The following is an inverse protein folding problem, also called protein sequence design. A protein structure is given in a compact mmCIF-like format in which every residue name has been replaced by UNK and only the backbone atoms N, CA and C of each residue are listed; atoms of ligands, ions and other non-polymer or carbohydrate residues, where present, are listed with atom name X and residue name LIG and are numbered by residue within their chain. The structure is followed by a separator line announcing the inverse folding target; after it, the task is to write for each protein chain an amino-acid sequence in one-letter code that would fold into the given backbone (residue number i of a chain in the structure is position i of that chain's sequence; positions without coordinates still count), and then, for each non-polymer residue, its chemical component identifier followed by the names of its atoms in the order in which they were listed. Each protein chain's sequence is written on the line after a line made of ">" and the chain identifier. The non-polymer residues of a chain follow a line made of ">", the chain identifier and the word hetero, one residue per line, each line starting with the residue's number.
data_IF_478428920772
#
_entry.id   IF_478428920772
#
_cell.length_a   1.000
_cell.length_b   1.000
_cell.length_c   1.000
_cell.angle_alpha   90.00
_cell.angle_beta   90.00
_cell.angle_gamma   90.00
#
_symmetry.space_group_name_H-M   'P 1'
#
loop_
_entity.id
_entity.type
_entity.pdbx_description
1 polymer ?
#
# COMPACT_ATOMS: atom_id res chain seq x y z
N UNK A 1 3.90 -20.42 5.37
CA UNK A 1 4.92 -19.70 5.42
C UNK A 1 4.86 -18.66 4.78
N UNK A 2 5.15 -17.36 5.19
CA UNK A 2 5.16 -16.22 4.96
C UNK A 2 7.14 -15.59 4.11
N UNK A 3 6.47 -15.97 2.87
CA UNK A 3 7.86 -15.34 1.48
C UNK A 3 7.88 -13.75 2.02
N UNK A 4 9.30 -13.30 2.79
CA UNK A 4 9.69 -12.55 3.25
C UNK A 4 11.27 -12.08 2.03
N UNK A 5 11.09 -10.83 1.53
CA UNK A 5 12.26 -9.89 0.75
C UNK A 5 13.01 -8.90 2.09
N UNK A 6 14.36 -9.06 2.61
CA UNK A 6 14.46 -8.32 2.93
C UNK A 6 15.77 -7.45 2.48
N UNK A 7 15.95 -6.25 1.81
CA UNK A 7 16.67 -5.57 1.33
C UNK A 7 17.50 -4.65 2.30
N UNK A 8 18.32 -4.97 2.69
CA UNK A 8 19.35 -4.29 3.52
C UNK A 8 20.79 -4.23 3.16
N UNK A 9 21.60 -3.40 3.58
CA UNK A 9 23.32 -3.11 2.82
C UNK A 9 23.62 -3.78 4.33
N UNK A 10 23.47 -3.28 5.19
CA UNK A 10 24.31 -3.36 6.36
C UNK A 10 23.85 -4.95 6.89
N UNK A 11 25.29 -5.75 6.86
CA UNK A 11 25.50 -6.81 6.75
C UNK A 11 24.93 -7.35 8.25
N UNK A 12 25.22 -6.94 9.22
CA UNK A 12 24.64 -7.39 10.64
C UNK A 12 23.37 -7.14 10.59
N UNK A 13 23.08 -5.95 10.63
CA UNK A 13 21.49 -5.68 10.70
C UNK A 13 20.75 -6.71 9.71
N UNK A 14 21.39 -7.03 8.47
CA UNK A 14 20.66 -8.23 7.49
C UNK A 14 21.11 -9.10 8.50
N UNK A 15 21.73 -9.93 8.47
CA UNK A 15 21.92 -11.28 9.62
C UNK A 15 21.12 -11.55 10.71
N UNK A 16 21.05 -10.33 11.44
CA UNK A 16 20.35 -10.47 12.52
C UNK A 16 18.62 -10.28 12.88
N UNK A 17 18.20 -9.64 11.07
CA UNK A 17 17.25 -9.84 11.18
C UNK A 17 16.27 -11.24 9.93
N UNK A 18 16.88 -11.66 9.24
CA UNK A 18 16.93 -12.91 8.60
C UNK A 18 17.11 -14.03 9.72
N UNK A 19 18.03 -14.39 10.91
CA UNK A 19 17.86 -15.18 11.91
C UNK A 19 16.27 -15.02 12.61
N UNK A 20 16.20 -13.81 12.98
CA UNK A 20 15.33 -13.40 14.02
C UNK A 20 13.79 -13.27 13.13
N UNK A 21 13.48 -13.09 12.31
CA UNK A 21 12.31 -13.48 11.21
C UNK A 21 12.10 -14.67 10.63
N UNK A 22 12.98 -15.96 10.63
CA UNK A 22 13.19 -17.20 10.25
C UNK A 22 12.62 -17.54 11.51
N UNK A 23 13.04 -17.30 12.86
CA UNK A 23 12.16 -17.94 14.37
C UNK A 23 10.84 -17.77 14.64
N UNK A 24 10.32 -16.59 13.56
CA UNK A 24 8.93 -16.25 13.69
C UNK A 24 8.18 -17.37 12.41
N UNK A 25 8.72 -18.18 11.82
CA UNK A 25 8.44 -18.98 10.75
C UNK A 25 8.06 -18.06 9.13
N UNK A 26 9.33 -17.35 8.86
CA UNK A 26 9.06 -16.73 7.44
C UNK A 26 10.30 -16.92 6.91
N UNK A 27 10.13 -17.63 5.65
CA UNK A 27 10.96 -17.48 5.15
C UNK A 27 12.07 -16.41 4.23
N UNK A 28 12.79 -16.08 4.36
CA UNK A 28 13.43 -15.02 4.60
C UNK A 28 14.34 -14.66 3.16
N UNK A 29 14.83 -14.01 2.17
CA UNK A 29 15.62 -14.21 0.89
C UNK A 29 16.09 -12.41 1.63
N UNK A 30 17.40 -12.56 2.06
CA UNK A 30 18.08 -11.41 2.55
C UNK A 30 18.77 -10.55 1.36
N UNK A 31 18.88 -9.53 0.82
CA UNK A 31 19.46 -9.49 -0.68
C UNK A 31 20.29 -7.59 0.39
N UNK A 32 21.64 -7.00 -0.40
CA UNK A 32 22.33 -6.21 0.20
C UNK A 32 22.13 -5.09 -1.05
N UNK A 33 21.70 -5.10 -1.90
CA UNK A 33 21.65 -3.90 -2.99
C UNK A 33 20.02 -3.88 -3.49
N UNK A 34 19.80 -2.74 -4.55
CA UNK A 34 18.67 -2.41 -5.44
C UNK A 34 18.66 -4.04 -6.57
N UNK A 35 19.70 -4.30 -7.32
CA UNK A 35 19.80 -5.21 -8.03
C UNK A 35 19.80 -6.50 -7.87
N UNK A 36 20.30 -6.45 -6.78
CA UNK A 36 19.71 -8.16 -6.08
C UNK A 36 18.56 -8.38 -5.67
N UNK A 37 17.95 -7.32 -5.40
CA UNK A 37 16.49 -7.15 -5.22
C UNK A 37 15.90 -7.51 -6.12
N UNK A 38 16.01 -6.85 -7.41
CA UNK A 38 15.18 -7.14 -8.69
C UNK A 38 15.61 -8.19 -9.42
N UNK A 39 16.60 -8.95 -9.05
CA UNK A 39 17.32 -10.58 -9.39
C UNK A 39 16.09 -11.29 -8.52
N UNK A 40 16.00 -11.06 -7.33
CA UNK A 40 15.07 -11.95 -6.25
C UNK A 40 13.83 -11.93 -6.82
N UNK A 41 13.32 -10.63 -7.34
CA UNK A 41 11.40 -10.65 -7.65
C UNK A 41 11.89 -10.69 -8.60
N UNK A 42 12.20 -11.29 -9.61
CA UNK A 42 12.28 -12.36 -11.55
C UNK A 42 12.32 -13.54 -10.79
N UNK A 43 13.07 -14.43 -9.82
CA UNK A 43 13.60 -15.52 -9.35
C UNK A 43 11.94 -16.44 -9.08
N UNK A 44 10.86 -14.84 -7.98
CA UNK A 44 10.44 -15.90 -6.95
C UNK A 44 9.38 -14.78 -6.71
N UNK A 45 7.92 -15.16 -6.21
CA UNK A 45 7.02 -13.92 -5.54
C UNK A 45 7.62 -14.35 -4.02
N UNK A 46 7.06 -12.92 -3.59
CA UNK A 46 6.94 -12.59 -2.16
C UNK A 46 5.90 -11.92 -1.31
N UNK A 47 5.17 -12.81 -0.22
CA UNK A 47 4.70 -12.08 0.27
C UNK A 47 4.37 -10.28 0.81
N UNK A 48 5.44 -9.71 1.27
CA UNK A 48 6.26 -8.74 1.99
C UNK A 48 7.74 -8.42 1.52
N UNK A 49 8.19 -7.07 1.13
CA UNK A 49 9.21 -6.94 1.75
C UNK A 49 9.54 -5.58 2.39
N UNK A 50 10.54 -5.94 3.19
CA UNK A 50 11.03 -4.72 3.96
C UNK A 50 12.64 -3.94 3.34
N UNK A 51 12.25 -2.85 3.55
CA UNK A 51 13.27 -2.17 1.89
C UNK A 51 14.10 -0.85 2.82
N UNK A 52 15.59 -1.30 2.81
CA UNK A 52 15.63 0.24 3.51
C UNK A 52 15.75 1.41 2.63
N UNK A 53 15.94 2.63 2.76
CA UNK A 53 15.84 3.39 2.39
C UNK A 53 16.88 4.05 1.83
N UNK A 54 18.33 3.61 2.40
CA UNK A 54 19.66 4.14 2.05
C UNK A 54 20.66 2.92 1.64
N UNK A 55 20.47 2.42 -0.03
CA UNK A 55 21.08 1.54 -0.42
C UNK A 55 22.55 1.99 -1.33
N UNK A 56 23.37 1.05 -1.35
CA UNK A 56 24.83 1.39 -2.10
C UNK A 56 23.98 2.00 -3.50
N UNK A 57 23.40 1.62 -4.06
CA UNK A 57 22.81 1.57 -5.80
C UNK A 57 21.82 1.93 -5.73
N UNK A 58 21.00 2.58 -4.83
CA UNK A 58 19.47 3.09 -5.37
C UNK A 58 19.09 3.96 -4.07
N UNK A 59 18.28 5.04 -4.03
CA UNK A 59 17.16 5.90 -2.91
C UNK A 59 16.14 4.33 -2.52
N UNK A 60 16.05 3.93 -1.55
CA UNK A 60 14.47 3.30 -1.30
C UNK A 60 13.40 4.12 -1.67
N UNK A 61 13.11 5.20 -1.40
CA UNK A 61 12.15 5.88 -1.91
C UNK A 61 11.77 5.73 -3.83
N UNK A 62 12.61 6.29 -4.50
CA UNK A 62 12.67 5.35 -5.92
C UNK A 62 12.53 4.29 -6.17
N UNK A 63 13.04 3.10 -5.49
CA UNK A 63 12.96 2.05 -5.67
C UNK A 63 11.27 1.41 -5.29
N UNK A 64 11.09 2.00 -3.88
CA UNK A 64 9.19 2.15 -3.91
C UNK A 64 8.71 2.26 -4.88
N UNK A 65 8.88 3.51 -5.73
CA UNK A 65 8.16 3.93 -6.79
C UNK A 65 8.08 3.10 -8.13
N UNK A 66 9.58 2.38 -8.54
CA UNK A 66 9.50 1.57 -9.20
C UNK A 66 8.62 0.11 -9.09
N UNK A 67 8.92 -0.15 -8.02
CA UNK A 67 7.83 -1.44 -7.69
C UNK A 67 6.57 -1.41 -7.55
N UNK A 68 6.20 -0.13 -7.42
CA UNK A 68 4.48 0.02 -7.21
C UNK A 68 4.23 0.63 -8.67
N UNK A 69 4.90 0.98 -9.47
CA UNK A 69 4.94 0.59 -11.17
C UNK A 69 4.52 -0.87 -11.96
N UNK A 70 4.58 -1.65 -10.99
CA UNK A 70 4.55 -3.70 -11.58
C UNK A 70 4.34 -4.45 -10.52
N UNK A 71 4.22 -3.93 -9.63
CA UNK A 71 3.69 -4.76 -8.20
C UNK A 71 3.13 -3.94 -7.17
N UNK A 72 2.36 -4.46 -6.67
CA UNK A 72 1.27 -4.85 -5.23
C UNK A 72 1.81 -5.11 -3.67
N UNK A 73 3.18 -5.82 -3.97
CA UNK A 73 3.81 -6.90 -3.00
C UNK A 73 3.66 -5.47 -1.89
N UNK A 74 3.53 -5.93 -0.69
CA UNK A 74 3.21 -5.20 0.79
C UNK A 74 4.74 -4.48 0.74
N UNK A 75 5.04 -3.32 1.13
CA UNK A 75 6.54 -3.02 1.15
C UNK A 75 6.36 -1.73 2.93
N UNK A 76 7.23 -2.84 3.52
CA UNK A 76 7.57 -1.83 5.11
C UNK A 76 8.63 -1.11 4.71
N UNK A 77 8.79 0.05 5.20
CA UNK A 77 10.26 0.99 4.48
C UNK A 77 11.20 0.94 6.19
N UNK A 78 12.20 0.63 5.81
CA UNK A 78 12.68 0.65 7.36
C UNK A 78 13.68 2.18 6.88
N UNK A 79 14.15 3.12 7.38
CA UNK A 79 14.62 4.25 7.93
C UNK A 79 15.55 4.43 9.18
N UNK A 80 16.20 5.19 8.85
CA UNK A 80 17.09 6.45 10.15
C UNK A 80 16.04 6.93 10.85
N UNK A 81 16.07 7.21 12.01
CA UNK A 81 15.27 7.97 12.86
C UNK A 81 15.44 9.23 12.75
N UNK A 82 14.56 10.31 12.64
CA UNK A 82 14.54 11.84 12.42
C UNK A 82 14.35 12.12 11.43
N UNK A 83 14.12 11.61 9.84
CA UNK A 83 13.77 12.15 8.95
C UNK A 83 12.07 12.16 8.78
N UNK A 84 11.36 12.73 9.22
CA UNK A 84 9.79 13.18 9.09
C UNK A 84 8.99 13.37 7.98
N UNK A 85 10.15 13.75 6.93
CA UNK A 85 9.88 14.40 5.52
C UNK A 85 9.77 12.97 4.60
N UNK A 86 11.27 11.90 4.85
CA UNK A 86 11.21 10.84 4.18
C UNK A 86 10.38 9.66 4.01
N UNK A 87 9.56 10.03 5.78
CA UNK A 87 8.89 8.48 6.12
C UNK A 87 7.35 9.42 5.15
N UNK A 88 6.96 10.85 5.32
CA UNK A 88 5.94 11.50 4.59
C UNK A 88 6.28 10.62 3.20
N UNK A 89 7.15 10.78 2.39
CA UNK A 89 7.12 11.02 1.43
C UNK A 89 6.86 8.87 0.95
N UNK A 90 7.50 8.35 1.75
CA UNK A 90 7.60 7.08 1.09
C UNK A 90 6.15 6.62 1.70
N UNK A 91 5.52 7.34 2.11
CA UNK A 91 4.12 6.64 2.33
C UNK A 91 3.19 7.18 1.04
N UNK A 92 3.59 8.32 0.82
CA UNK A 92 2.79 8.94 -0.71
C UNK A 92 3.73 8.06 -1.97
N UNK A 93 4.74 7.31 -1.77
CA UNK A 93 5.29 6.66 -2.91
C UNK A 93 4.58 5.41 -3.21
N UNK A 94 3.73 5.29 -1.93
CA UNK A 94 2.85 3.98 -1.98
C UNK A 94 3.37 2.59 -0.74
N UNK A 95 4.33 3.04 -0.09
CA UNK A 95 4.79 2.10 0.97
C UNK A 95 3.48 1.86 1.75
N UNK A 96 3.50 0.68 2.82
CA UNK A 96 1.92 -0.27 2.87
C UNK A 96 2.58 0.40 4.77
N UNK A 97 3.79 0.51 5.19
CA UNK A 97 3.91 0.62 6.75
C UNK A 97 5.47 1.53 6.78
N UNK A 98 5.84 1.71 7.69
CA UNK A 98 7.31 2.51 8.07
C UNK A 98 7.58 2.30 9.46
N UNK A 99 9.00 2.02 9.36
CA UNK A 99 9.52 1.76 10.64
C UNK A 99 11.13 2.29 11.12
N UNK A 100 11.10 3.18 11.82
CA UNK A 100 12.46 3.67 12.16
C UNK A 100 13.52 2.89 12.84
N UNK A 101 14.72 3.25 12.40
CA UNK A 101 15.63 2.54 12.65
C UNK A 101 16.12 3.68 14.38
N UNK A 102 17.04 2.93 15.47
CA UNK A 102 16.55 1.89 15.69
C UNK A 102 15.27 1.29 16.32
N UNK A 103 14.73 0.04 15.99
CA UNK A 103 13.41 -0.12 16.34
C UNK A 103 13.94 -2.12 17.12
N UNK A 104 12.99 -2.16 17.96
CA UNK A 104 12.90 -3.84 18.54
C UNK A 104 12.23 -4.58 17.18
N UNK A 105 12.91 -5.54 17.21
CA UNK A 105 12.74 -6.36 15.76
C UNK A 105 11.26 -7.24 15.79
N UNK A 106 10.51 -7.35 17.49
CA UNK A 106 8.86 -7.43 17.65
C UNK A 106 8.10 -6.70 17.54
N UNK A 107 8.63 -5.42 17.66
CA UNK A 107 7.68 -4.48 16.81
C UNK A 107 7.88 -4.48 14.86
N UNK A 108 8.61 -4.95 14.07
CA UNK A 108 8.63 -5.29 12.78
C UNK A 108 7.60 -6.76 12.30
N UNK A 109 8.30 -7.68 12.79
CA UNK A 109 7.10 -8.60 13.69
C UNK A 109 5.32 -8.16 13.01
N UNK A 110 5.34 -7.44 14.46
CA UNK A 110 4.26 -7.35 14.36
C UNK A 110 3.42 -6.16 13.19
N UNK A 111 4.44 -5.98 12.88
CA UNK A 111 4.20 -4.91 12.02
C UNK A 111 3.82 -5.65 10.27
N UNK A 112 4.78 -6.31 10.07
CA UNK A 112 4.47 -7.33 9.11
C UNK A 112 3.42 -8.28 9.20
N UNK A 113 2.81 -8.77 10.50
CA UNK A 113 1.59 -9.60 10.50
C UNK A 113 0.53 -8.48 10.25
N UNK A 114 0.66 -7.26 10.90
CA UNK A 114 -0.53 -6.16 10.32
C UNK A 114 -0.41 -6.03 9.14
N UNK A 115 0.31 -5.78 7.97
CA UNK A 115 0.21 -5.62 7.01
C UNK A 115 -0.20 -6.95 5.89
N UNK A 116 0.13 -8.28 6.64
CA UNK A 116 -0.16 -9.37 5.74
C UNK A 116 -1.55 -9.65 6.31
N UNK A 117 -2.43 -9.27 7.36
CA UNK A 117 -3.47 -9.49 8.00
C UNK A 117 -4.45 -8.32 7.26
N UNK A 118 -3.97 -7.40 6.17
CA UNK A 118 -4.49 -6.86 5.64
C UNK A 118 -4.52 -6.93 3.88
N UNK A 119 -3.67 -7.75 3.85
CA UNK A 119 -3.25 -8.47 2.13
C UNK A 119 -4.19 -9.32 1.93
N UNK A 120 -4.19 -10.38 3.14
CA UNK A 120 -4.41 -11.81 2.90
C UNK A 120 -6.20 -11.93 3.03
N UNK A 121 -6.75 -10.50 3.87
CA UNK A 121 -8.13 -10.68 3.51
C UNK A 121 -8.66 -11.59 5.05
N UNK A 122 -8.09 -11.14 6.06
CA UNK A 122 -8.74 -10.87 6.99
C UNK A 122 -10.38 -10.43 7.25
N UNK A 123 -11.24 -10.42 7.63
CA UNK A 123 -12.40 -9.53 7.70
C UNK A 123 -12.01 -8.19 7.96
N UNK A 124 -12.33 -6.99 7.15
CA UNK A 124 -12.30 -5.49 7.43
C UNK A 124 -13.55 -6.21 8.52
N UNK A 125 -13.01 -5.79 10.04
CA UNK A 125 -14.03 -5.51 11.16
C UNK A 125 -15.27 -4.74 10.54
N UNK A 126 -15.87 -5.32 10.33
CA UNK A 126 -17.37 -4.81 9.79
C UNK A 126 -17.59 -3.55 10.12
N UNK A 127 -17.24 -2.45 8.96
CA UNK A 127 -17.88 -0.86 8.90
C UNK A 127 -19.27 -1.39 8.76
N UNK A 128 -20.15 -1.34 10.04
CA UNK A 128 -21.74 -1.34 10.12
C UNK A 128 -21.73 -0.80 8.55
N UNK A 129 -22.40 -1.14 7.70
CA UNK A 129 -23.03 -1.39 6.30
C UNK A 129 -22.47 -0.72 5.17
N UNK A 130 -21.09 -1.87 5.09
CA UNK A 130 -20.04 -1.46 3.78
C UNK A 130 -21.02 -2.74 3.13
N UNK A 131 -21.63 -2.92 2.14
CA UNK A 131 -21.21 -3.71 0.46
C UNK A 131 -20.41 -4.50 0.68
N UNK A 132 -20.58 -5.77 0.46
CA UNK A 132 -19.10 -6.97 0.48
C UNK A 132 -18.52 -6.86 -1.39
N UNK A 133 -19.22 -6.74 -1.94
CA UNK A 133 -19.57 -6.32 -3.08
C UNK A 133 -19.88 -5.33 -3.55
N UNK A 134 -19.18 -4.34 -4.47
CA UNK A 134 -19.87 -2.92 -5.10
C UNK A 134 -19.51 -3.52 -6.60
N UNK A 135 -20.59 -2.56 -7.21
CA UNK A 135 -20.66 -2.71 -8.97
C UNK A 135 -20.79 -0.92 -8.80
N UNK A 136 -20.20 -0.60 -10.01
CA UNK A 136 -20.19 1.07 -10.46
C UNK A 136 -19.58 1.01 -11.74
N UNK A 137 -20.05 1.66 -13.19
CA UNK A 137 -20.11 1.49 -14.34
C UNK A 137 -19.09 0.36 -15.02
N UNK A 138 -20.00 -0.84 -14.64
CA UNK A 138 -19.13 -2.23 -14.81
C UNK A 138 -17.87 -2.91 -14.53
N UNK A 139 -17.77 -1.94 -13.50
CA UNK A 139 -16.26 -2.33 -11.98
C UNK A 139 -17.13 -3.73 -10.95
N UNK A 140 -16.31 -4.32 -10.83
CA UNK A 140 -16.97 -5.36 -9.44
C UNK A 140 -15.55 -5.00 -8.31
N UNK A 141 -16.00 -4.12 -7.38
CA UNK A 141 -15.08 -4.36 -6.31
C UNK A 141 -15.49 -5.27 -5.11
N UNK A 142 -14.75 -6.68 -5.01
CA UNK A 142 -14.89 -7.55 -3.80
C UNK A 142 -14.04 -6.81 -2.65
N UNK A 143 -14.80 -6.60 -1.54
CA UNK A 143 -13.90 -6.02 -0.52
C UNK A 143 -13.43 -7.91 0.27
N UNK A 144 -13.98 -8.54 0.19
CA UNK A 144 -13.72 -9.56 0.74
C UNK A 144 -12.66 -10.39 0.42
N UNK A 145 -12.44 -10.80 -1.07
CA UNK A 145 -11.76 -11.16 -1.90
C UNK A 145 -10.66 -10.26 -2.24
N UNK A 146 -10.92 -8.70 -1.85
CA UNK A 146 -9.76 -7.63 -1.97
C UNK A 146 -9.43 -7.23 -3.20
N UNK A 147 -10.30 -7.83 -4.01
CA UNK A 147 -10.36 -7.82 -5.35
C UNK A 147 -11.13 -6.06 -6.56
N UNK A 148 -10.61 -5.55 -7.41
CA UNK A 148 -11.36 -5.11 -8.55
C UNK A 148 -11.04 -5.72 -9.95
N UNK A 149 -12.37 -5.73 -10.37
CA UNK A 149 -12.47 -6.16 -11.51
C UNK A 149 -12.65 -5.27 -12.56
N UNK A 150 -12.44 -5.13 -13.85
CA UNK A 150 -12.83 -3.76 -14.61
C UNK A 150 -13.82 -4.65 -15.43
N UNK A 151 -14.63 -3.83 -16.64
CA UNK A 151 -15.88 -4.37 -17.14
C UNK A 151 -15.11 -4.90 -18.21
N UNK A 152 -14.40 -5.27 -18.74
CA UNK A 152 -13.52 -6.50 -19.70
C UNK A 152 -13.13 -7.36 -18.72
N UNK A 153 -13.74 -7.85 -17.55
CA UNK A 153 -13.19 -8.86 -16.54
C UNK A 153 -11.08 -8.84 -15.96
N UNK A 154 -11.04 -8.00 -16.64
CA UNK A 154 -9.62 -8.08 -16.31
C UNK A 154 -9.45 -8.01 -14.63
N UNK A 155 -8.48 -8.41 -13.80
CA UNK A 155 -8.29 -8.23 -12.90
C UNK A 155 -7.88 -7.27 -12.39
N UNK A 156 -7.68 -6.43 -11.89
CA UNK A 156 -7.12 -5.17 -11.63
C UNK A 156 -6.30 -5.02 -9.79
N UNK A 157 -5.10 -4.96 -9.80
CA UNK A 157 -4.41 -5.05 -8.24
C UNK A 157 -4.14 -4.13 -7.54
N UNK A 158 -4.84 -3.79 -6.33
CA UNK A 158 -4.15 -2.54 -5.84
C UNK A 158 -4.13 -2.83 -4.36
N UNK A 159 -2.85 -1.90 -4.52
CA UNK A 159 -2.35 -2.04 -3.31
C UNK A 159 -3.06 -1.54 -1.88
N UNK A 160 -2.60 -1.79 -0.79
CA UNK A 160 -3.20 -1.89 0.54
C UNK A 160 -3.73 -0.14 0.75
N UNK A 161 -3.04 0.87 0.22
CA UNK A 161 -3.39 2.36 0.23
C UNK A 161 -4.79 2.75 -0.36
N UNK A 162 -4.82 2.55 -2.17
CA UNK A 162 -5.38 2.10 -2.91
C UNK A 162 -7.24 1.39 -2.93
N UNK A 163 -6.97 -0.02 -2.30
CA UNK A 163 -7.45 -0.18 -1.52
C UNK A 163 -8.80 -0.09 -0.45
N UNK A 164 -7.86 0.91 0.43
CA UNK A 164 -7.89 2.01 1.45
C UNK A 164 -9.28 2.61 0.98
N UNK A 165 -8.47 3.69 0.42
CA UNK A 165 -9.05 4.98 -0.19
C UNK A 165 -10.35 4.48 -1.29
N UNK A 166 -9.91 3.50 -2.33
CA UNK A 166 -11.08 3.22 -2.82
C UNK A 166 -12.73 2.29 -1.94
N UNK A 167 -12.36 1.95 -1.19
CA UNK A 167 -13.10 1.50 0.06
C UNK A 167 -13.94 2.88 0.38
N UNK A 168 -13.35 3.65 1.11
CA UNK A 168 -13.85 4.92 1.51
C UNK A 168 -14.66 6.01 0.20
N UNK A 169 -14.13 5.72 -0.34
CA UNK A 169 -14.55 6.96 -1.67
C UNK A 169 -16.00 5.74 -2.22
N UNK A 170 -16.37 4.61 -2.47
CA UNK A 170 -17.25 3.96 -2.77
C UNK A 170 -18.52 3.57 -1.69
N UNK A 171 -17.94 3.75 -0.41
CA UNK A 171 -19.13 3.85 0.52
C UNK A 171 -19.42 5.05 1.15
N UNK A 172 -18.97 6.50 -0.01
CA UNK A 172 -19.26 7.89 0.23
C UNK A 172 -19.45 8.32 -1.26
N UNK A 173 -20.34 7.52 -2.16
CA UNK A 173 -20.64 7.43 -3.65
C UNK A 173 -21.11 8.78 -3.14
N UNK A 174 -21.29 9.88 -4.07
CA UNK A 174 -22.03 11.17 -4.10
C UNK A 174 -22.09 12.15 -3.44
N UNK A 175 -20.99 11.66 -2.20
CA UNK A 175 -20.41 13.06 -1.34
C UNK A 175 -19.23 13.35 -1.63
N UNK A 176 -18.65 14.38 -1.53
CA UNK A 176 -17.77 15.65 -1.30
C UNK A 176 -16.81 15.32 0.08
N UNK A 177 -15.62 14.53 -0.27
CA UNK A 177 -15.01 14.56 0.77
C UNK A 177 -13.40 15.40 1.12
N UNK A 178 -13.30 16.05 1.90
CA UNK A 178 -12.05 16.57 1.96
C UNK A 178 -11.05 15.81 2.49
N UNK A 179 -9.62 16.16 1.86
CA UNK A 179 -8.12 15.46 1.97
C UNK A 179 -8.17 14.89 2.82
N UNK A 180 -8.69 15.95 4.25
CA UNK A 180 -8.62 15.53 5.62
C UNK A 180 -9.42 14.43 5.87
N UNK A 181 -10.41 14.58 5.71
CA UNK A 181 -11.45 13.47 5.81
C UNK A 181 -10.98 11.60 5.43
N UNK A 182 -10.87 12.42 3.63
CA UNK A 182 -10.24 10.83 3.32
C UNK A 182 -9.18 9.88 4.01
N UNK A 183 -7.96 11.08 4.17
CA UNK A 183 -6.98 10.70 5.19
C UNK A 183 -6.82 10.31 6.38
N UNK A 184 -8.30 10.92 7.21
CA UNK A 184 -8.46 9.87 8.68
C UNK A 184 -9.03 8.84 8.32
N UNK A 185 -10.25 8.90 7.29
CA UNK A 185 -11.09 7.18 7.19
C UNK A 185 -10.23 6.55 6.33
N UNK A 186 -9.10 6.61 5.64
CA UNK A 186 -8.23 5.48 4.99
C UNK A 186 -7.19 5.44 6.00
N UNK A 187 -7.03 5.95 6.89
CA UNK A 187 -5.52 5.43 7.86
C UNK A 187 -4.96 3.98 8.08
N UNK A 188 -3.86 3.94 8.18
CA UNK A 188 -3.54 1.89 8.88
C UNK A 188 -3.65 2.62 10.37
N UNK A 189 -4.39 1.93 11.12
CA UNK A 189 -3.56 2.32 12.89
C UNK A 189 -2.82 2.64 12.78
N UNK A 190 -2.20 3.47 13.83
CA UNK A 190 -0.72 4.04 13.42
C UNK A 190 0.28 4.33 12.66
N UNK A 191 -0.69 4.65 11.45
CA UNK A 191 -0.27 5.89 10.09
C UNK A 191 -0.12 7.27 10.64
N UNK A 192 1.01 8.06 10.66
CA UNK A 192 0.87 9.58 10.44
C UNK A 192 0.63 9.71 8.67
N UNK A 193 -0.38 9.99 8.35
CA UNK A 193 -0.18 10.49 6.84
C UNK A 193 -0.27 12.16 6.44
N UNK A 194 0.05 12.57 5.27
CA UNK A 194 0.25 13.72 4.83
C UNK A 194 -1.22 13.89 3.54
N UNK A 195 -1.52 15.00 3.43
CA UNK A 195 -3.00 15.40 2.47
C UNK A 195 -2.20 15.32 0.89
N UNK A 196 -0.91 15.36 0.91
CA UNK A 196 -0.03 14.80 -0.41
C UNK A 196 -0.73 13.28 -0.81
N UNK A 197 -0.52 12.80 0.46
CA UNK A 197 -0.62 11.10 0.31
C UNK A 197 -2.18 10.73 -0.35
N UNK A 198 -2.96 11.39 -0.21
CA UNK A 198 -4.44 11.71 -1.01
C UNK A 198 -4.23 11.53 -2.47
N UNK A 199 -3.82 12.69 -2.33
CA UNK A 199 -3.51 13.07 -4.47
C UNK A 199 -2.68 12.29 -5.13
N UNK A 200 -1.80 11.44 -4.85
CA UNK A 200 -0.92 10.85 -5.00
C UNK A 200 -1.77 9.30 -5.41
N UNK A 201 -2.41 9.10 -4.57
CA UNK A 201 -3.14 7.59 -4.31
C UNK A 201 -4.22 7.42 -5.12
N UNK A 202 -5.01 8.95 -4.92
CA UNK A 202 -6.17 9.40 -6.10
C UNK A 202 -5.39 9.30 -7.27
N UNK A 203 -4.55 9.84 -7.73
CA UNK A 203 -3.98 9.71 -9.24
C UNK A 203 -3.51 7.98 -10.00
N UNK A 204 -3.35 7.57 -8.72
CA UNK A 204 -3.21 6.14 -8.76
C UNK A 204 -4.33 5.23 -9.17
N UNK A 205 -5.00 5.60 -8.37
CA UNK A 205 -6.70 5.09 -8.69
C UNK A 205 -7.38 5.33 -9.59
N UNK A 206 -7.15 6.18 -10.57
CA UNK A 206 -7.85 6.88 -11.84
C UNK A 206 -6.72 6.37 -12.37
N UNK A 207 -5.58 6.32 -12.58
CA UNK A 207 -4.57 5.04 -13.83
C UNK A 207 -5.27 3.87 -13.89
N UNK A 208 -5.75 3.27 -12.89
CA UNK A 208 -5.86 1.82 -12.56
C UNK A 208 -7.61 1.70 -12.70
N UNK A 209 -8.37 2.38 -12.93
CA UNK A 209 -9.47 2.64 -13.39
C UNK A 209 -9.84 3.13 -14.60
N UNK A 210 -8.83 3.56 -15.31
CA UNK A 210 -8.97 3.87 -16.79
C UNK A 210 -9.80 5.18 -16.34
N UNK A 211 -9.67 6.24 -15.64
CA UNK A 211 -10.14 7.04 -15.04
C UNK A 211 -9.70 8.79 -15.48
N UNK A 212 -10.04 9.32 -16.91
CA UNK A 212 -9.40 10.88 -17.23
C UNK A 212 -9.38 11.67 -16.13
N UNK A 213 -10.08 11.72 -14.92
CA UNK A 213 -10.69 12.91 -13.87
C UNK A 213 -11.32 13.67 -13.99
N UNK A 214 -11.63 13.82 -15.66
CA UNK A 214 -12.20 15.10 -16.16
C UNK A 214 -14.28 15.07 -15.77
N UNK A 215 -14.60 15.91 -16.24
CA UNK A 215 -15.89 15.93 -16.14
C UNK A 215 -16.74 14.72 -16.17
N UNK A 216 -16.92 13.77 -16.39
CA UNK A 216 -17.28 12.51 -16.79
C UNK A 216 -16.95 11.25 -15.90
N UNK A 217 -15.23 11.48 -15.09
CA UNK A 217 -14.64 10.41 -14.29
C UNK A 217 -15.05 9.95 -13.30
N UNK A 218 -14.82 8.92 -12.77
CA UNK A 218 -15.15 8.17 -11.76
C UNK A 218 -15.13 8.90 -10.11
N UNK A 219 -13.85 9.26 -10.48
CA UNK A 219 -13.52 10.02 -9.53
C UNK A 219 -13.02 11.96 -9.71
N UNK A 220 -13.93 12.57 -9.42
CA UNK A 220 -13.84 14.03 -9.19
C UNK A 220 -13.14 14.77 -8.60
N UNK A 221 -12.59 16.04 -8.98
CA UNK A 221 -11.84 16.71 -8.34
C UNK A 221 -12.33 17.99 -8.19
N UNK A 222 -13.20 18.52 -6.67
CA UNK A 222 -13.52 19.33 -6.35
C UNK A 222 -12.63 20.31 -5.83
N UNK A 223 -12.74 21.65 -6.44
CA UNK A 223 -11.21 22.61 -6.43
C UNK A 223 -11.62 23.09 -4.71
N UNK A 224 -10.49 22.90 -3.92
CA UNK A 224 -10.81 23.77 -2.57
C UNK A 224 -11.98 22.59 -1.52
N UNK A 225 -12.44 21.55 -2.19
CA UNK A 225 -13.06 21.21 -1.55
C UNK A 225 -12.82 19.27 -1.17
N UNK A 226 -11.89 18.82 -2.02
CA UNK A 226 -11.50 17.70 -1.86
C UNK A 226 -11.67 16.51 -3.33
N UNK A 227 -12.51 15.13 -3.21
CA UNK A 227 -12.55 14.38 -4.12
C UNK A 227 -14.26 13.79 -3.70
N UNK A 228 -14.76 13.46 -5.14
CA UNK A 228 -16.32 12.91 -4.83
C UNK A 228 -15.90 11.89 -6.23
N UNK A 229 -16.97 10.76 -5.22
CA UNK A 229 -17.08 9.65 -6.05
C UNK A 229 -18.18 9.41 -6.82
N UNK A 230 -18.15 9.73 -7.94
CA UNK A 230 -19.27 10.42 -9.01
C UNK A 230 -20.10 9.43 -9.91
N UNK A 231 -20.61 8.27 -9.30
CA UNK A 231 -21.44 7.39 -9.79
C UNK A 231 -22.31 6.68 -8.31
N UNK A 232 -23.04 6.11 -9.16
CA UNK A 232 -23.54 5.12 -8.48
C UNK A 232 -23.43 3.95 -8.02
N UNK A 233 -23.27 3.63 -6.93
CA UNK A 233 -22.94 2.49 -6.41
C UNK A 233 -23.99 1.30 -6.02
N UNK A 234 -24.07 -0.13 -6.63
CA UNK A 234 -24.86 -1.20 -6.68
C UNK A 234 -24.16 -2.36 -5.67
N UNK A 235 -25.10 -2.95 -4.67
CA UNK A 235 -24.67 -4.65 -4.37
C UNK A 235 -24.09 -5.39 -5.43
#
# INVERSE_FOLDING_TARGET
>A
MIACLLVEDDVEIRTLLEGYLGGYGMEVTAVGTAQAMRVALKARSFDVMLLDLMLPDGQGLNICREIRGSSVIPIIMLTAQGDPVSRVIGLELGADDYLGKPFEPRELVARIHAVMRRTRGTPVQEIKGSMPVARFQGWTFDRVKRRLTSPDEVMVDLSSAEFRLLSVLVDHAGQVLSRDRLLEMSKSPGATLSDRSVDLTVSRLRHKLRDAGQAGGLIRTMRGEGYLFATQVQA
#
